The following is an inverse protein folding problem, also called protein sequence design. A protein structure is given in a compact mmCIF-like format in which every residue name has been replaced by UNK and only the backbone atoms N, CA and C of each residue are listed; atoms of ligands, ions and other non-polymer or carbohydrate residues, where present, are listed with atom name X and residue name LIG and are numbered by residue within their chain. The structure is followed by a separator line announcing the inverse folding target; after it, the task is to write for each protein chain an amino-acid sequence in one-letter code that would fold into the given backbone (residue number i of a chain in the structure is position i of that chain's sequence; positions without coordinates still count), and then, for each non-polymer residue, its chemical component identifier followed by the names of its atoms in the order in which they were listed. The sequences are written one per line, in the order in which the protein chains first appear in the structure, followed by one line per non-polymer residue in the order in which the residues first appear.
data_IF_072465946705
#
_entry.id   IF_072465946705
#
_cell.length_a   1.000
_cell.length_b   1.000
_cell.length_c   1.000
_cell.angle_alpha   90.00
_cell.angle_beta   90.00
_cell.angle_gamma   90.00
#
_symmetry.space_group_name_H-M   'P 1'
#
loop_
_entity.id
_entity.type
_entity.pdbx_description
1 polymer ?
#
# COMPACT_ATOMS: atom_id res chain seq x y z
N UNK A 1 -9.27 48.46 -27.41
CA UNK A 1 -7.81 47.50 -27.09
C UNK A 1 -7.50 47.89 -25.98
N UNK A 2 -7.61 46.93 -24.86
CA UNK A 2 -7.89 45.16 -24.81
C UNK A 2 -6.29 44.99 -24.46
N UNK A 3 -5.32 45.44 -23.70
CA UNK A 3 -3.79 45.32 -23.77
C UNK A 3 -3.25 44.70 -22.14
N UNK A 4 -4.01 45.37 -21.11
CA UNK A 4 -3.53 45.70 -20.28
C UNK A 4 -3.86 44.41 -18.72
N UNK A 5 -4.66 43.66 -19.19
CA UNK A 5 -5.33 42.55 -18.37
C UNK A 5 -4.83 41.39 -18.17
N UNK A 6 -4.40 40.65 -19.49
CA UNK A 6 -3.93 39.43 -19.90
C UNK A 6 -2.30 39.56 -19.82
N UNK A 7 -1.17 40.70 -19.71
CA UNK A 7 0.10 40.84 -18.81
C UNK A 7 0.14 40.23 -17.37
N UNK A 8 -0.90 40.83 -16.68
CA UNK A 8 -1.40 41.01 -15.09
C UNK A 8 -1.25 39.74 -14.94
N UNK A 9 -2.43 38.97 -15.74
CA UNK A 9 -2.57 37.74 -15.37
C UNK A 9 -1.66 36.32 -15.56
N UNK A 10 -0.80 37.28 -16.92
CA UNK A 10 0.35 36.29 -17.48
C UNK A 10 1.64 36.15 -16.53
N UNK A 11 1.73 37.47 -15.57
CA UNK A 11 2.80 37.98 -14.84
C UNK A 11 2.54 37.02 -13.61
N UNK A 12 1.16 36.93 -12.85
CA UNK A 12 0.88 36.41 -11.83
C UNK A 12 0.95 34.79 -12.16
N UNK A 13 0.40 34.30 -12.89
CA UNK A 13 0.89 32.85 -13.39
C UNK A 13 1.99 32.04 -13.41
N UNK A 14 3.24 33.16 -14.00
CA UNK A 14 4.76 33.18 -13.94
C UNK A 14 4.87 33.17 -12.60
N UNK A 15 4.74 34.01 -11.50
CA UNK A 15 4.74 34.40 -10.33
C UNK A 15 4.44 33.05 -9.30
N UNK A 16 2.81 32.15 -9.58
CA UNK A 16 2.22 31.33 -9.54
C UNK A 16 3.51 29.79 -8.95
N UNK A 17 4.08 29.98 -11.11
CA UNK A 17 4.39 28.69 -11.20
C UNK A 17 6.47 28.37 -10.04
N UNK A 18 6.80 29.62 -10.25
CA UNK A 18 8.29 29.98 -9.38
C UNK A 18 7.74 29.78 -7.94
N UNK A 19 6.69 29.86 -7.13
CA UNK A 19 6.32 29.76 -6.08
C UNK A 19 5.99 28.40 -5.84
N UNK A 20 5.52 27.75 -6.98
CA UNK A 20 5.29 26.18 -6.52
C UNK A 20 6.03 25.02 -7.17
N UNK A 21 7.23 25.78 -7.69
CA UNK A 21 8.52 25.62 -8.04
C UNK A 21 9.33 25.25 -6.63
N UNK A 22 9.00 26.69 -6.16
CA UNK A 22 9.72 27.02 -4.87
C UNK A 22 9.78 26.24 -3.87
N UNK A 23 8.17 25.89 -3.64
CA UNK A 23 7.78 24.83 -2.52
C UNK A 23 8.23 23.02 -3.24
N UNK A 24 7.80 23.00 -4.33
CA UNK A 24 8.78 21.30 -4.50
C UNK A 24 10.14 21.32 -4.01
N UNK A 25 10.98 22.49 -4.39
CA UNK A 25 12.19 22.52 -4.11
C UNK A 25 12.55 22.47 -2.34
N UNK A 26 11.69 23.01 -1.85
CA UNK A 26 11.89 22.86 -0.55
C UNK A 26 11.50 21.39 0.09
N UNK A 27 10.30 20.82 -0.53
CA UNK A 27 9.94 19.08 -0.30
C UNK A 27 11.02 18.56 -0.46
N UNK A 28 11.38 18.32 -1.53
CA UNK A 28 12.82 17.85 -2.19
C UNK A 28 13.97 17.69 -0.94
N UNK A 29 14.57 18.94 -1.04
CA UNK A 29 15.17 19.16 0.25
C UNK A 29 14.63 19.01 1.77
N UNK A 30 13.89 18.47 2.22
CA UNK A 30 13.61 18.27 3.70
C UNK A 30 13.30 16.91 2.85
N UNK A 31 13.36 16.10 1.87
CA UNK A 31 12.86 14.82 2.14
C UNK A 31 14.31 14.41 1.78
N UNK A 32 15.47 15.11 1.20
CA UNK A 32 16.51 14.50 0.98
C UNK A 32 17.69 14.68 2.23
N UNK A 33 17.61 15.29 3.34
CA UNK A 33 17.52 15.39 4.81
C UNK A 33 16.93 14.79 5.64
N UNK A 34 16.19 14.21 5.41
CA UNK A 34 15.11 13.32 6.25
C UNK A 34 15.88 11.61 5.72
N UNK A 35 16.30 11.39 4.46
CA UNK A 35 16.78 10.35 4.34
C UNK A 35 18.20 10.22 4.21
N UNK A 36 18.65 11.09 3.98
CA UNK A 36 20.29 11.76 4.37
C UNK A 36 21.12 11.43 6.04
N UNK A 37 19.92 12.03 6.63
CA UNK A 37 20.27 11.73 8.40
C UNK A 37 19.82 10.18 8.47
N UNK A 38 18.56 9.67 8.06
CA UNK A 38 18.75 8.00 8.11
C UNK A 38 19.88 7.11 7.43
N UNK A 39 20.34 7.67 6.36
CA UNK A 39 21.74 7.27 6.10
C UNK A 39 22.80 7.47 6.47
N UNK A 40 22.91 8.82 7.03
CA UNK A 40 24.42 8.61 8.00
C UNK A 40 24.10 8.26 9.36
N UNK A 41 22.93 8.35 9.94
CA UNK A 41 22.58 7.65 11.28
C UNK A 41 22.75 5.77 11.38
N UNK A 42 23.02 5.04 10.17
CA UNK A 42 23.41 3.97 9.80
C UNK A 42 24.75 3.28 10.55
N UNK A 43 25.63 4.19 10.09
CA UNK A 43 27.12 4.37 10.29
C UNK A 43 27.48 4.17 11.59
N UNK A 44 26.77 5.17 12.46
CA UNK A 44 27.22 5.35 13.85
C UNK A 44 26.57 4.73 14.72
N UNK A 45 25.77 3.39 14.47
CA UNK A 45 24.55 2.63 15.09
C UNK A 45 25.69 1.86 16.31
N UNK A 46 26.78 1.65 16.58
CA UNK A 46 27.26 0.94 16.88
C UNK A 46 27.57 1.47 18.87
N UNK A 47 27.21 2.62 18.71
CA UNK A 47 27.80 2.94 20.32
C UNK A 47 26.90 4.22 21.28
N UNK A 48 25.78 4.75 20.81
CA UNK A 48 25.26 5.30 21.53
C UNK A 48 23.73 5.39 21.26
N UNK A 49 23.06 4.05 21.04
CA UNK A 49 21.30 3.53 20.89
C UNK A 49 21.11 3.55 22.34
N UNK A 50 21.53 4.10 23.38
CA UNK A 50 21.08 3.77 25.11
C UNK A 50 20.47 4.79 25.64
N UNK A 51 20.98 6.25 25.41
CA UNK A 51 20.56 7.67 25.55
C UNK A 51 20.07 8.48 24.38
N UNK A 52 18.84 9.04 24.47
CA UNK A 52 18.60 10.36 23.88
C UNK A 52 17.34 9.77 22.74
N UNK A 53 16.01 9.82 22.94
CA UNK A 53 15.26 9.83 21.79
C UNK A 53 13.72 9.64 21.74
N UNK A 54 13.33 9.82 23.19
CA UNK A 54 11.91 9.81 23.15
C UNK A 54 11.00 11.10 22.58
N UNK A 55 10.33 10.73 21.67
CA UNK A 55 9.45 11.90 20.63
C UNK A 55 8.59 11.68 19.27
N UNK A 56 8.70 10.18 19.44
CA UNK A 56 7.75 9.92 17.69
C UNK A 56 7.07 8.12 18.03
N UNK A 57 6.66 7.73 19.39
CA UNK A 57 6.64 6.25 19.10
C UNK A 57 5.49 5.80 19.64
N UNK A 58 3.96 6.52 19.10
CA UNK A 58 2.67 6.71 18.94
C UNK A 58 2.28 5.47 17.35
N UNK A 59 2.42 6.58 16.81
CA UNK A 59 1.84 6.51 15.23
C UNK A 59 2.61 5.05 14.52
N UNK A 60 3.91 5.03 15.05
CA UNK A 60 4.63 3.74 14.73
C UNK A 60 4.10 2.68 15.47
N UNK A 61 3.63 2.74 16.50
CA UNK A 61 3.38 1.68 17.04
C UNK A 61 1.74 0.83 16.54
N UNK A 62 1.01 1.36 16.45
CA UNK A 62 -0.16 1.17 15.87
C UNK A 62 -0.30 0.52 14.34
N UNK A 63 1.11 1.30 13.27
CA UNK A 63 1.32 1.05 11.61
C UNK A 63 2.06 -0.47 11.70
N UNK A 64 3.18 -0.77 13.32
CA UNK A 64 3.19 -2.10 13.05
C UNK A 64 2.16 -2.61 13.59
N UNK A 65 1.64 -2.77 14.49
CA UNK A 65 0.36 -3.80 14.60
C UNK A 65 -0.41 -3.87 13.60
N UNK A 66 -1.03 -2.91 12.98
CA UNK A 66 -1.61 -3.41 11.38
C UNK A 66 -0.92 -3.99 10.59
N UNK A 67 0.55 -3.84 10.48
CA UNK A 67 1.14 -4.50 9.54
C UNK A 67 1.62 -5.76 10.37
N UNK A 68 1.44 -6.06 11.51
CA UNK A 68 1.79 -7.57 12.14
C UNK A 68 0.19 -8.13 11.44
N UNK A 69 -0.75 -7.67 11.72
CA UNK A 69 -2.19 -8.36 11.53
C UNK A 69 -2.47 -8.71 9.85
N UNK A 70 -2.04 -7.85 9.05
CA UNK A 70 -2.09 -7.88 7.47
C UNK A 70 -1.18 -9.19 7.61
N UNK A 71 0.30 -8.95 7.85
CA UNK A 71 1.14 -10.28 7.45
C UNK A 71 0.41 -11.55 8.24
N UNK A 72 0.03 -11.49 9.36
CA UNK A 72 -0.57 -12.99 9.69
C UNK A 72 -1.73 -13.69 8.75
N UNK A 73 -2.66 -12.61 8.55
CA UNK A 73 -3.88 -12.91 7.79
C UNK A 73 -3.73 -13.11 6.27
N UNK A 74 -2.34 -12.74 5.88
CA UNK A 74 -2.12 -13.01 4.32
C UNK A 74 -1.48 -14.44 4.57
N UNK A 75 -0.61 -14.42 5.72
CA UNK A 75 0.04 -16.34 6.10
C UNK A 75 -1.26 -17.18 5.63
N UNK A 76 -2.57 -16.78 6.24
CA UNK A 76 -3.14 -17.80 6.10
C UNK A 76 -3.86 -17.94 5.26
N UNK A 77 -3.92 -16.92 4.21
CA UNK A 77 -4.62 -16.48 3.05
C UNK A 77 -3.94 -17.56 1.91
N UNK A 78 -2.24 -17.33 2.09
CA UNK A 78 -1.37 -18.26 1.34
C UNK A 78 -1.88 -19.76 1.36
N UNK A 79 -1.97 -20.25 2.57
CA UNK A 79 -2.01 -21.52 2.94
C UNK A 79 -3.30 -22.16 1.97
N UNK A 80 -4.26 -21.44 2.09
CA UNK A 80 -5.63 -21.68 1.64
C UNK A 80 -5.78 -21.69 0.53
N UNK A 81 -4.92 -20.62 -0.87
CA UNK A 81 -5.22 -20.52 -2.03
C UNK A 81 -4.35 -21.64 -2.91
N UNK A 82 -4.25 -22.04 -3.66
CA UNK A 82 -3.69 -23.30 -4.54
C UNK A 82 -2.34 -22.58 -4.82
N UNK A 83 -1.48 -22.52 -5.07
CA UNK A 83 0.02 -22.28 -4.90
C UNK A 83 0.09 -20.93 -4.51
N UNK A 84 -0.34 -20.18 -3.04
CA UNK A 84 -0.37 -19.19 -2.49
C UNK A 84 0.81 -19.26 -2.12
N UNK A 85 1.60 -19.97 -1.43
CA UNK A 85 2.87 -19.62 -0.75
C UNK A 85 3.67 -19.17 -1.51
N UNK A 86 3.91 -19.38 -2.54
CA UNK A 86 5.11 -18.97 -3.61
C UNK A 86 4.55 -17.44 -3.94
N UNK A 87 2.92 -16.63 -3.65
CA UNK A 87 2.50 -15.54 -4.14
C UNK A 87 3.30 -14.54 -3.38
N UNK A 88 2.96 -13.27 -4.04
CA UNK A 88 3.52 -11.95 -3.37
C UNK A 88 2.41 -10.73 -3.46
N UNK A 89 2.34 -9.84 -3.13
CA UNK A 89 1.63 -8.47 -3.16
C UNK A 89 0.06 -8.82 -4.05
N UNK A 90 -0.47 -8.20 -4.67
CA UNK A 90 -1.81 -8.17 -5.39
C UNK A 90 -1.71 -9.18 -6.38
N UNK A 91 -1.18 -10.10 -6.78
CA UNK A 91 -1.10 -11.73 -7.59
C UNK A 91 -1.42 -12.91 -6.62
N UNK A 92 -1.85 -12.63 -5.14
CA UNK A 92 -1.72 -13.77 -4.16
C UNK A 92 -3.84 -13.21 -3.99
N UNK A 93 -4.25 -12.28 -4.49
CA UNK A 93 -5.57 -11.49 -4.29
C UNK A 93 -6.15 -11.84 -5.27
N UNK A 94 -5.97 -11.53 -6.60
CA UNK A 94 -6.28 -12.20 -8.28
C UNK A 94 -6.58 -13.30 -8.00
N UNK A 95 -5.75 -13.94 -7.75
CA UNK A 95 -5.86 -15.94 -7.18
C UNK A 95 -6.86 -16.27 -6.02
N UNK A 96 -6.58 -15.65 -5.12
CA UNK A 96 -8.26 -15.88 -4.34
C UNK A 96 -9.47 -15.44 -4.70
N UNK A 97 -9.80 -14.39 -5.50
CA UNK A 97 -10.61 -14.22 -6.05
C UNK A 97 -11.28 -15.38 -7.09
N UNK A 98 -10.37 -15.30 -8.00
CA UNK A 98 -10.57 -16.55 -9.21
C UNK A 98 -11.12 -18.25 -8.21
N UNK A 99 -9.96 -18.32 -7.28
CA UNK A 99 -10.59 -19.61 -6.71
C UNK A 99 -11.93 -19.59 -5.59
N UNK A 100 -12.42 -18.91 -5.53
CA UNK A 100 -13.58 -18.38 -4.73
C UNK A 100 -14.55 -18.40 -5.61
N UNK A 101 -14.30 -18.00 -6.42
CA UNK A 101 -14.94 -17.79 -8.44
C UNK A 101 -15.26 -19.74 -8.19
N UNK A 102 -14.53 -20.60 -8.71
CA UNK A 102 -13.86 -22.02 -9.15
C UNK A 102 -14.63 -22.70 -7.79
N UNK A 103 -14.76 -22.30 -6.58
CA UNK A 103 -15.39 -23.77 -5.41
C UNK A 103 -16.66 -22.87 -5.64
N UNK A 104 -17.21 -21.89 -5.75
CA UNK A 104 -18.50 -21.76 -5.90
C UNK A 104 -19.41 -22.79 -6.87
N UNK A 105 -18.55 -22.27 -8.23
CA UNK A 105 -19.32 -23.54 -9.22
C UNK A 105 -19.24 -24.71 -9.26
N UNK A 106 -18.03 -25.64 -8.28
CA UNK A 106 -17.97 -26.40 -8.20
C UNK A 106 -18.88 -26.90 -6.96
N UNK A 107 -19.32 -26.44 -5.88
CA UNK A 107 -20.56 -26.09 -4.76
C UNK A 107 -21.62 -26.44 -5.63
N UNK A 108 -21.86 -25.32 -6.56
CA UNK A 108 -23.30 -25.54 -7.72
C UNK A 108 -23.47 -26.68 -8.38
N UNK A 109 -22.20 -26.95 -9.02
CA UNK A 109 -22.38 -28.57 -9.91
C UNK A 109 -22.84 -29.57 -8.76
N UNK A 110 -22.09 -29.92 -7.68
CA UNK A 110 -22.08 -30.91 -7.02
C UNK A 110 -23.66 -30.88 -6.15
N UNK A 111 -24.41 -29.62 -6.09
CA UNK A 111 -25.60 -29.46 -4.93
C UNK A 111 -26.08 -29.89 -6.64
N UNK A 112 -26.22 -29.50 -8.11
CA UNK A 112 -27.49 -30.03 -8.76
C UNK A 112 -27.19 -31.72 -9.31
N UNK A 113 -25.99 -31.63 -9.04
CA UNK A 113 -25.81 -33.61 -9.22
C UNK A 113 -26.59 -34.07 -7.91
N UNK A 114 -26.19 -34.05 -6.68
CA UNK A 114 -27.01 -34.43 -5.87
C UNK A 114 -28.49 -34.26 -5.85
N UNK A 115 -29.00 -33.32 -6.25
CA UNK A 115 -30.12 -32.66 -6.48
C UNK A 115 -31.16 -33.71 -7.60
N UNK A 116 -30.37 -33.63 -9.02
CA UNK A 116 -30.86 -34.55 -10.17
C UNK A 116 -30.27 -36.10 -9.85
N UNK A 117 -29.85 -36.70 -8.79
CA UNK A 117 -29.71 -37.72 -8.66
C UNK A 117 -30.80 -38.76 -7.61
N UNK A 118 -31.11 -37.86 -7.09
CA UNK A 118 -32.77 -37.85 -5.85
C UNK A 118 -33.51 -38.19 -6.61
N UNK A 119 -34.18 -37.82 -7.79
CA UNK A 119 -35.27 -38.15 -8.97
C UNK A 119 -34.63 -38.87 -9.65
N UNK A 120 -33.83 -39.69 -9.66
CA UNK A 120 -33.52 -41.30 -10.22
C UNK A 120 -34.09 -42.55 -9.57
N UNK A 121 -33.82 -42.47 -8.26
CA UNK A 121 -34.22 -42.94 -7.24
C UNK A 121 -35.86 -43.64 -6.76
N UNK A 122 -36.40 -42.92 -7.35
CA UNK A 122 -38.10 -43.04 -6.51
C UNK A 122 -38.96 -43.76 -7.74
#
# INVERSE_FOLDING_TARGET
MGGAGYEMAAAAAAAARVRKEARSRRIVRRSRRVCSAAAAGRKRRSLLQLAAGSGGGSRCSAMVAASRMVKARLQVLRSLVPGGEAMRGLSLLTETLDYVVCLKTQVELLQCLCKGSRSQLG
#
